data_IF_930991123887
#
_entry.id   IF_930991123887
#
_cell.length_a   1.000
_cell.length_b   1.000
_cell.length_c   1.000
_cell.angle_alpha   90.00
_cell.angle_beta   90.00
_cell.angle_gamma   90.00
#
_symmetry.space_group_name_H-M   'P 1'
#
loop_
_entity.id
_entity.type
_entity.pdbx_description
1 polymer ?
#
# COMPACT_ATOMS: atom_id res chain seq x y z
N UNK A 1 -23.10 -13.05 -12.29
CA UNK A 1 -22.30 -12.45 -13.08
C UNK A 1 -21.44 -12.56 -11.78
N UNK A 2 -20.30 -12.55 -12.27
CA UNK A 2 -18.84 -12.33 -11.35
C UNK A 2 -18.59 -11.18 -11.69
N UNK A 3 -17.88 -10.80 -10.57
CA UNK A 3 -17.50 -9.07 -10.48
C UNK A 3 -16.12 -8.53 -11.29
N UNK A 4 -15.93 -7.81 -11.90
CA UNK A 4 -15.05 -7.71 -12.53
C UNK A 4 -13.46 -7.71 -11.77
N UNK A 5 -13.78 -6.97 -10.27
CA UNK A 5 -12.71 -7.14 -8.93
C UNK A 5 -13.12 -8.00 -8.08
N UNK A 6 -12.32 -8.64 -7.66
CA UNK A 6 -12.48 -9.50 -6.24
C UNK A 6 -11.30 -8.84 -5.09
N UNK A 7 -11.80 -7.97 -4.37
CA UNK A 7 -11.03 -7.18 -3.07
C UNK A 7 -11.10 -8.31 -2.05
N UNK A 8 -10.32 -8.33 -0.69
CA UNK A 8 -9.75 -8.99 0.06
C UNK A 8 -8.87 -8.41 1.35
N UNK A 9 -9.21 -8.47 2.42
CA UNK A 9 -9.14 -7.89 3.76
C UNK A 9 -8.58 -8.12 4.89
N UNK A 10 -7.48 -7.84 5.28
CA UNK A 10 -6.53 -8.82 6.02
C UNK A 10 -6.21 -7.44 7.08
N UNK A 11 -6.53 -7.93 8.58
CA UNK A 11 -6.57 -7.26 9.50
C UNK A 11 -4.51 -7.87 10.30
N UNK A 12 -3.54 -6.75 10.37
CA UNK A 12 -2.66 -6.69 10.79
C UNK A 12 -2.68 -7.76 12.29
N UNK A 13 -3.74 -7.81 12.85
CA UNK A 13 -4.04 -8.94 14.61
C UNK A 13 -5.58 -9.05 14.57
N UNK A 14 -5.84 -9.94 14.49
CA UNK A 14 -7.20 -10.54 14.76
C UNK A 14 -8.01 -10.21 16.64
N UNK A 15 -7.04 -9.53 17.46
CA UNK A 15 -7.54 -9.02 18.51
C UNK A 15 -6.95 -7.48 19.09
N UNK A 16 -7.19 -6.91 19.69
CA UNK A 16 -6.76 -5.97 19.91
C UNK A 16 -7.10 -5.49 21.49
N UNK A 17 -5.81 -4.95 22.22
CA UNK A 17 -6.01 -4.87 23.91
C UNK A 17 -7.04 -3.89 23.73
N UNK A 18 -7.91 -3.95 24.76
CA UNK A 18 -9.41 -2.78 25.10
C UNK A 18 -8.62 -1.17 26.19
N UNK A 19 -7.49 -2.13 26.76
CA UNK A 19 -7.09 -0.91 28.17
C UNK A 19 -6.25 0.00 27.63
N UNK A 20 -5.78 0.03 26.39
CA UNK A 20 -4.92 1.13 25.51
C UNK A 20 -5.01 1.36 24.24
N UNK A 21 -4.23 2.50 23.87
CA UNK A 21 -4.55 3.11 22.44
C UNK A 21 -3.60 2.03 21.76
N UNK A 22 -4.02 1.55 20.37
CA UNK A 22 -3.42 1.05 19.76
C UNK A 22 -3.32 1.17 18.08
N UNK A 23 -2.29 0.86 17.25
CA UNK A 23 -2.04 1.11 16.21
C UNK A 23 -2.71 -0.64 15.48
N UNK A 24 -3.45 -0.33 14.62
CA UNK A 24 -3.42 -1.47 13.57
C UNK A 24 -3.29 -1.25 11.91
N UNK A 25 -3.03 -2.32 11.14
CA UNK A 25 -2.90 -2.05 9.65
C UNK A 25 -4.19 -2.96 8.90
N UNK A 26 -4.52 -2.35 8.17
CA UNK A 26 -5.73 -3.08 7.66
C UNK A 26 -5.06 -2.94 6.36
N UNK A 27 -4.55 -4.60 5.90
CA UNK A 27 -3.91 -4.76 4.08
C UNK A 27 -5.40 -5.15 3.08
N UNK A 28 -5.27 -4.01 2.08
CA UNK A 28 -6.77 -4.08 1.24
C UNK A 28 -5.68 -4.83 -0.16
N UNK A 29 -6.37 -6.08 -0.50
CA UNK A 29 -5.98 -6.57 -1.81
C UNK A 29 -7.16 -6.33 -2.73
N UNK A 30 -6.90 -6.40 -3.64
CA UNK A 30 -7.55 -6.63 -4.91
C UNK A 30 -7.39 -7.27 -5.85
N UNK A 31 -7.79 -7.86 -6.77
CA UNK A 31 -7.60 -8.91 -8.13
C UNK A 31 -8.52 -8.63 -9.41
N UNK A 32 -7.96 -8.45 -10.35
CA UNK A 32 -9.07 -8.72 -11.35
C UNK A 32 -9.08 -9.80 -11.90
N UNK A 33 -10.60 -9.99 -12.07
CA UNK A 33 -10.91 -11.72 -12.13
C UNK A 33 -10.93 -12.03 -13.42
N UNK A 34 -10.54 -13.70 -13.33
CA UNK A 34 -10.20 -14.14 -14.63
C UNK A 34 -11.10 -14.06 -15.56
N UNK A 35 -10.80 -13.89 -17.03
CA UNK A 35 -11.91 -14.24 -18.07
C UNK A 35 -12.23 -14.94 -18.17
N UNK A 36 -14.00 -15.15 -18.21
CA UNK A 36 -13.88 -16.95 -18.42
C UNK A 36 -14.29 -16.85 -19.96
N UNK A 37 -13.66 -16.15 -21.03
CA UNK A 37 -13.15 -16.64 -22.31
C UNK A 37 -12.35 -17.93 -21.98
N UNK A 38 -12.98 -19.10 -22.20
CA UNK A 38 -11.57 -20.26 -22.25
C UNK A 38 -11.42 -20.28 -23.87
N UNK A 39 -9.92 -19.89 -23.54
CA UNK A 39 -8.91 -20.53 -24.70
C UNK A 39 -8.09 -19.64 -25.61
N UNK A 40 -7.96 -18.35 -24.95
CA UNK A 40 -6.69 -17.44 -25.98
C UNK A 40 -5.65 -17.02 -24.95
N UNK A 41 -4.60 -16.90 -25.28
CA UNK A 41 -3.47 -16.95 -25.07
C UNK A 41 -3.44 -15.66 -23.49
N UNK A 42 -2.41 -15.78 -22.50
CA UNK A 42 -2.09 -15.03 -22.27
C UNK A 42 -2.21 -13.16 -22.11
N UNK A 43 -3.78 -12.67 -22.21
CA UNK A 43 -3.77 -11.54 -22.41
C UNK A 43 -3.69 -10.38 -21.64
N UNK A 44 -3.03 -9.64 -20.96
CA UNK A 44 -3.10 -8.54 -19.94
C UNK A 44 -4.26 -7.64 -20.38
N UNK A 45 -5.38 -7.97 -20.44
CA UNK A 45 -7.03 -7.33 -20.83
C UNK A 45 -6.82 -6.47 -19.51
N UNK A 46 -7.40 -5.13 -20.03
CA UNK A 46 -7.90 -4.60 -18.72
C UNK A 46 -9.27 -5.41 -17.53
N UNK A 47 -8.93 -5.78 -16.39
CA UNK A 47 -10.28 -6.07 -16.26
C UNK A 47 -11.42 -5.21 -15.72
N UNK A 48 -10.73 -4.23 -14.84
CA UNK A 48 -11.22 -2.89 -14.70
C UNK A 48 -10.71 -1.71 -14.94
N UNK A 49 -11.33 -0.26 -15.08
CA UNK A 49 -10.87 1.01 -15.16
C UNK A 49 -11.39 2.08 -13.61
N UNK A 50 -10.90 3.11 -13.70
CA UNK A 50 -10.84 3.96 -12.85
C UNK A 50 -12.07 3.80 -11.10
N UNK A 51 -10.82 2.51 -10.91
CA UNK A 51 -11.18 1.70 -9.53
C UNK A 51 -11.03 2.98 -8.92
N UNK A 52 -12.35 3.11 -7.87
CA UNK A 52 -12.30 3.94 -6.67
C UNK A 52 -12.16 2.65 -5.27
N UNK A 53 -11.97 3.36 -4.31
CA UNK A 53 -12.43 2.83 -2.68
C UNK A 53 -12.48 3.68 -2.10
N UNK A 54 -14.05 4.02 -1.67
CA UNK A 54 -14.56 4.90 -0.45
C UNK A 54 -14.76 4.28 0.83
N UNK A 55 -13.67 4.71 1.88
CA UNK A 55 -13.85 4.56 3.67
C UNK A 55 -14.59 5.48 4.11
N UNK A 56 -15.44 4.76 5.06
CA UNK A 56 -16.13 5.74 6.20
C UNK A 56 -15.44 5.38 7.09
N UNK A 57 -15.25 6.23 8.35
CA UNK A 57 -14.26 5.74 9.49
C UNK A 57 -14.85 5.99 10.95
N UNK A 58 -14.92 4.79 11.62
CA UNK A 58 -15.94 5.39 12.98
C UNK A 58 -15.34 6.16 13.73
N UNK A 59 -16.31 7.09 14.54
CA UNK A 59 -15.60 8.49 15.54
C UNK A 59 -14.20 7.86 16.13
N UNK A 60 -13.91 6.78 16.36
CA UNK A 60 -13.07 6.50 17.52
C UNK A 60 -11.90 6.16 16.38
N UNK A 61 -12.01 6.13 15.34
CA UNK A 61 -10.88 5.54 14.50
C UNK A 61 -9.87 6.96 14.07
N UNK A 62 -9.16 6.91 14.00
CA UNK A 62 -8.03 7.61 12.85
C UNK A 62 -6.78 6.86 12.04
N UNK A 63 -7.26 7.46 10.76
CA UNK A 63 -6.52 7.29 9.59
C UNK A 63 -4.91 7.68 9.59
N UNK A 64 -3.98 6.97 10.33
CA UNK A 64 -2.86 8.26 10.46
C UNK A 64 -2.06 7.87 9.27
N UNK A 65 -1.84 6.77 8.48
CA UNK A 65 -0.53 6.36 7.12
C UNK A 65 -1.84 5.72 6.33
N UNK A 66 -1.19 5.55 4.81
CA UNK A 66 -1.59 4.93 3.88
C UNK A 66 -0.54 4.82 2.76
N UNK A 67 -0.24 3.54 2.45
CA UNK A 67 0.99 2.84 1.44
C UNK A 67 -0.06 2.99 0.45
N UNK A 68 0.54 2.78 -1.27
CA UNK A 68 0.54 2.02 -2.22
C UNK A 68 -0.93 3.08 -3.18
N UNK A 69 -0.99 3.76 -1.95
CA UNK A 69 -1.77 5.00 -2.91
C UNK A 69 -2.42 6.42 -2.19
N UNK A 70 -2.78 7.23 -2.77
CA UNK A 70 -2.81 8.93 -2.55
C UNK A 70 -4.35 8.80 -1.67
N UNK A 71 -4.68 9.97 -0.90
CA UNK A 71 -5.79 10.15 -0.80
C UNK A 71 -6.34 11.64 -1.22
N UNK A 72 -7.49 11.29 -1.25
CA UNK A 72 -8.18 12.91 -1.80
C UNK A 72 -9.81 12.98 -0.53
N UNK A 73 -10.07 13.91 0.01
CA UNK A 73 -11.16 14.50 0.56
C UNK A 73 -12.10 13.71 -0.18
N UNK A 74 -12.83 12.87 0.72
CA UNK A 74 -14.29 12.25 0.29
C UNK A 74 -15.65 13.78 0.56
N UNK A 75 -15.09 14.66 0.67
CA UNK A 75 -16.03 15.50 1.20
C UNK A 75 -17.11 15.63 2.12
N UNK A 76 -16.31 14.68 3.37
CA UNK A 76 -17.09 14.44 4.87
C UNK A 76 -15.28 14.34 5.83
N UNK A 77 -15.49 14.82 6.61
CA UNK A 77 -14.19 14.67 8.10
C UNK A 77 -13.82 13.73 8.06
N UNK A 78 -14.46 12.34 7.78
CA UNK A 78 -14.36 10.65 8.40
C UNK A 78 -14.18 10.41 6.58
N UNK A 79 -15.02 10.58 5.75
CA UNK A 79 -14.44 10.15 4.78
C UNK A 79 -13.38 9.72 3.73
N UNK A 80 -13.16 9.11 3.21
CA UNK A 80 -11.89 9.10 2.49
C UNK A 80 -11.75 8.16 0.84
N UNK A 81 -11.47 8.97 -0.02
CA UNK A 81 -11.85 8.74 -1.35
C UNK A 81 -10.36 7.97 -1.99
N UNK A 82 -9.95 6.99 -2.48
CA UNK A 82 -8.94 6.49 -2.83
C UNK A 82 -9.10 5.85 -4.17
N UNK A 83 -8.47 7.19 -5.13
CA UNK A 83 -8.50 6.31 -6.83
C UNK A 83 -7.28 5.36 -7.05
N UNK A 84 -7.48 4.33 -7.37
CA UNK A 84 -7.15 3.24 -7.39
C UNK A 84 -6.45 2.65 -9.14
N UNK A 85 -7.02 3.25 -9.74
CA UNK A 85 -6.62 3.49 -11.30
C UNK A 85 -7.67 2.43 -11.81
N UNK A 86 -6.31 1.63 -12.56
CA UNK A 86 -7.02 0.16 -13.58
C UNK A 86 -6.32 -0.92 -12.87
N UNK A 87 -6.65 -1.84 -13.32
CA UNK A 87 -6.02 -3.45 -13.02
C UNK A 87 -6.86 -4.36 -14.19
N UNK A 88 -5.52 -4.93 -14.39
CA UNK A 88 -5.80 -6.19 -15.48
C UNK A 88 -6.14 -7.27 -14.83
N UNK A 89 -6.56 -8.22 -15.96
CA UNK A 89 -6.96 -9.40 -15.70
C UNK A 89 -5.39 -10.59 -14.76
N UNK A 90 -6.20 -11.13 -13.90
CA UNK A 90 -5.38 -12.05 -13.17
C UNK A 90 -4.37 -11.07 -12.26
N UNK A 91 -3.93 -9.70 -12.70
CA UNK A 91 -2.92 -9.06 -11.51
C UNK A 91 -3.63 -8.96 -10.13
N UNK A 92 -3.30 -8.08 -9.05
CA UNK A 92 -3.21 -8.39 -8.15
C UNK A 92 -2.61 -6.97 -7.97
N UNK A 93 -3.40 -6.09 -6.94
CA UNK A 93 -2.59 -4.71 -6.15
C UNK A 93 -2.71 -4.74 -4.67
N UNK A 94 -2.31 -4.22 -4.00
CA UNK A 94 -2.34 -4.01 -2.85
C UNK A 94 -2.14 -2.41 -2.09
N UNK A 95 -3.02 -2.18 -0.85
CA UNK A 95 -2.84 -1.07 -0.66
C UNK A 95 -2.63 -1.32 0.99
N UNK A 96 -2.09 -0.59 1.97
CA UNK A 96 -2.24 -0.32 3.41
C UNK A 96 -2.66 0.42 4.15
N UNK A 97 -3.42 0.77 5.07
CA UNK A 97 -3.66 1.80 5.73
C UNK A 97 -3.93 0.90 7.23
N UNK A 98 -3.28 2.28 8.17
CA UNK A 98 -2.68 2.21 9.33
C UNK A 98 -3.76 3.26 10.25
N UNK A 99 -4.11 2.52 11.03
CA UNK A 99 -5.60 3.20 12.16
C UNK A 99 -4.98 3.08 13.26
N UNK A 100 -5.14 4.46 13.94
CA UNK A 100 -4.94 4.88 15.34
C UNK A 100 -6.21 4.38 16.01
N UNK A 101 -6.11 3.43 16.99
CA UNK A 101 -7.04 2.69 17.61
C UNK A 101 -7.40 3.67 19.13
N UNK A 102 -8.60 4.50 20.14
CA UNK A 102 -8.88 4.87 20.51
C UNK A 102 -8.79 3.59 21.98
N UNK A 103 -9.10 3.17 23.71
CA UNK A 103 -9.67 2.29 24.06
C UNK A 103 -10.46 2.48 23.71
N UNK A 104 -11.47 1.02 24.07
CA UNK A 104 -12.72 0.88 23.64
C UNK A 104 -13.30 -0.19 24.79
N UNK A 105 -14.52 -0.76 25.59
CA UNK A 105 -14.73 -1.90 25.62
C UNK A 105 -14.44 -3.10 24.85
N UNK A 106 -14.29 -3.99 25.97
CA UNK A 106 -14.40 -5.50 25.30
C UNK A 106 -15.79 -5.76 24.26
N UNK A 107 -15.55 -6.57 23.38
CA UNK A 107 -16.32 -6.87 22.39
C UNK A 107 -15.67 -6.47 20.87
N UNK A 108 -16.79 -6.87 20.00
CA UNK A 108 -16.58 -6.77 18.45
C UNK A 108 -16.90 -4.97 18.28
N UNK A 109 -16.34 -4.02 17.40
CA UNK A 109 -16.52 -2.89 17.59
C UNK A 109 -15.90 -2.53 15.83
N UNK A 110 -17.42 -1.85 15.00
CA UNK A 110 -16.56 -1.92 13.84
C UNK A 110 -15.75 -0.52 13.74
N UNK A 111 -15.35 -0.33 12.90
CA UNK A 111 -13.52 -0.01 12.25
C UNK A 111 -13.72 1.05 11.03
N UNK A 112 -14.40 0.77 9.99
CA UNK A 112 -14.49 1.46 8.85
C UNK A 112 -15.60 0.18 7.74
N UNK A 113 -16.38 1.25 7.17
CA UNK A 113 -16.82 0.80 6.37
C UNK A 113 -16.04 1.21 5.07
N UNK A 114 -16.41 0.33 3.74
CA UNK A 114 -15.93 0.00 2.68
C UNK A 114 -16.72 0.15 1.45
N UNK A 115 -16.74 0.82 0.44
CA UNK A 115 -17.44 0.54 -0.76
C UNK A 115 -16.28 1.28 -1.96
N UNK A 116 -16.61 -0.09 -3.10
CA UNK A 116 -15.77 0.29 -4.21
C UNK A 116 -16.63 0.67 -5.53
N UNK A 117 -16.21 1.48 -6.54
CA UNK A 117 -16.41 2.06 -7.28
C UNK A 117 -15.80 1.59 -8.48
N UNK A 118 -15.93 0.63 -9.96
CA UNK A 118 -15.43 0.73 -10.71
C UNK A 118 -15.99 0.88 -12.09
N UNK A 119 -15.28 1.01 -13.30
CA UNK A 119 -15.94 0.84 -14.40
C UNK A 119 -15.14 -0.46 -15.27
N UNK A 120 -16.47 -0.83 -16.13
CA UNK A 120 -16.19 -2.16 -16.76
C UNK A 120 -14.93 -1.42 -18.40
N UNK A 121 -13.95 -2.76 -18.53
CA UNK A 121 -13.39 -2.37 -19.67
C UNK A 121 -13.79 -2.00 -20.83
N UNK A 122 -14.83 -2.76 -21.42
CA UNK A 122 -15.91 -2.40 -22.74
C UNK A 122 -16.90 -1.78 -22.09
N UNK A 123 -17.08 -0.16 -21.36
CA UNK A 123 -18.52 0.48 -21.52
C UNK A 123 -17.96 1.43 -20.63
N UNK A 124 -19.26 2.93 -20.11
CA UNK A 124 -18.45 3.88 -19.19
C UNK A 124 -19.53 3.62 -18.41
N UNK A 125 -20.20 2.34 -17.78
CA UNK A 125 -20.66 2.19 -17.06
C UNK A 125 -20.86 1.60 -15.90
N UNK A 126 -21.14 2.69 -14.59
CA UNK A 126 -20.49 2.24 -13.48
C UNK A 126 -20.83 1.60 -12.87
N UNK A 127 -20.20 0.49 -12.20
CA UNK A 127 -20.07 -0.55 -11.61
C UNK A 127 -19.51 -0.67 -9.84
N UNK A 128 -20.82 -1.05 -9.08
CA UNK A 128 -20.62 -0.61 -7.31
C UNK A 128 -20.55 -2.42 -7.15
N UNK A 129 -19.88 -2.07 -6.16
CA UNK A 129 -19.59 -3.47 -4.99
C UNK A 129 -20.52 -3.45 -3.76
N UNK A 130 -20.98 -4.62 -3.28
CA UNK A 130 -22.03 -4.37 -2.12
C UNK A 130 -20.90 -3.75 -1.04
N UNK A 131 -21.68 -2.67 0.02
CA UNK A 131 -20.91 -2.20 0.77
C UNK A 131 -20.43 -3.48 1.89
N UNK A 132 -18.77 -2.87 2.29
CA UNK A 132 -18.21 -3.84 3.61
C UNK A 132 -18.08 -2.97 4.84
N UNK A 133 -18.45 -3.80 5.83
CA UNK A 133 -18.38 -3.46 6.87
C UNK A 133 -17.29 -4.49 7.58
N UNK A 134 -16.33 -3.47 7.95
CA UNK A 134 -15.03 -4.19 8.85
C UNK A 134 -14.89 -4.15 10.43
N UNK A 135 -14.77 -4.97 10.91
CA UNK A 135 -14.62 -4.67 12.79
C UNK A 135 -13.79 -5.32 13.07
N UNK A 136 -13.40 -4.69 14.79
CA UNK A 136 -12.25 -5.68 14.80
C UNK A 136 -12.91 -5.56 16.77
N UNK A 137 -12.04 -6.60 17.03
CA UNK A 137 -12.15 -7.80 18.19
C UNK A 137 -11.77 -7.33 19.44
N UNK A 138 -12.18 -6.37 20.35
CA UNK A 138 -11.35 -6.15 21.84
C UNK A 138 -11.63 -6.87 22.54
N UNK A 139 -10.10 -6.61 23.24
CA UNK A 139 -10.30 -8.10 24.39
C UNK A 139 -9.15 -7.37 25.67
N UNK A 140 -9.68 -7.93 26.84
CA UNK A 140 -8.60 -7.37 27.94
C UNK A 140 -7.71 -8.74 28.47
N UNK A 141 -7.67 -9.42 27.30
CA UNK A 141 -6.70 -10.69 27.75
C UNK A 141 -5.32 -10.01 27.06
N UNK A 142 -4.37 -10.30 27.97
CA UNK A 142 -2.75 -9.50 28.00
C UNK A 142 -1.75 -10.13 26.74
N UNK A 143 -2.34 -11.38 26.28
CA UNK A 143 -2.01 -12.36 25.41
C UNK A 143 -1.49 -11.59 24.26
N UNK A 144 -2.90 -10.96 23.99
CA UNK A 144 -3.35 -9.91 22.63
C UNK A 144 -2.16 -8.71 22.56
N UNK A 145 -1.62 -8.17 23.48
CA UNK A 145 -0.01 -7.65 23.27
C UNK A 145 1.15 -8.68 22.70
N UNK A 146 1.16 -9.74 23.19
CA UNK A 146 2.43 -10.47 22.23
C UNK A 146 2.15 -11.11 21.21
N UNK A 147 0.67 -11.06 20.41
CA UNK A 147 0.18 -11.42 19.33
C UNK A 147 0.69 -10.56 18.14
N UNK A 148 1.83 -11.61 17.15
CA UNK A 148 2.62 -10.74 16.62
C UNK A 148 1.65 -10.67 15.00
N UNK A 149 2.34 -9.66 14.33
CA UNK A 149 1.49 -9.09 13.37
C UNK A 149 1.44 -10.57 12.25
N UNK A 150 0.28 -10.17 11.50
CA UNK A 150 0.17 -11.27 10.28
C UNK A 150 1.26 -11.24 9.34
N UNK A 151 2.12 -11.94 8.67
CA UNK A 151 3.09 -11.86 8.29
C UNK A 151 2.88 -11.39 6.70
N UNK A 152 1.48 -11.75 6.67
CA UNK A 152 1.04 -10.91 5.12
C UNK A 152 0.79 -9.87 5.01
N UNK A 153 0.44 -9.04 6.35
CA UNK A 153 0.07 -7.58 6.19
C UNK A 153 1.46 -7.08 6.36
N UNK A 154 2.39 -7.78 7.11
CA UNK A 154 3.74 -6.93 7.69
C UNK A 154 4.90 -7.20 6.40
N UNK A 155 4.75 -8.23 5.08
CA UNK A 155 5.49 -8.17 4.03
C UNK A 155 5.00 -7.21 3.41
N UNK A 156 3.69 -7.18 3.13
CA UNK A 156 3.15 -6.49 2.08
C UNK A 156 3.58 -4.72 2.28
N UNK A 157 3.17 -4.33 3.74
CA UNK A 157 3.34 -3.22 4.51
C UNK A 157 4.67 -2.59 4.32
N UNK A 158 5.93 -3.86 4.48
CA UNK A 158 7.23 -3.48 4.21
C UNK A 158 7.28 -3.01 2.88
N UNK A 159 7.32 -3.91 1.67
CA UNK A 159 7.18 -3.50 0.69
C UNK A 159 6.58 -2.24 -0.72
N UNK A 160 5.38 -2.28 0.28
CA UNK A 160 4.81 -0.59 -0.39
C UNK A 160 5.68 0.29 0.26
N UNK A 161 6.24 0.70 1.59
CA UNK A 161 7.19 1.76 2.30
C UNK A 161 8.55 1.62 1.11
N UNK A 162 8.70 0.79 0.08
CA UNK A 162 10.14 1.07 -0.08
C UNK A 162 9.56 2.49 -1.25
N UNK A 163 8.58 2.74 -1.56
CA UNK A 163 8.55 4.07 -2.58
C UNK A 163 8.61 4.84 -1.25
N UNK A 164 8.17 5.29 -0.27
CA UNK A 164 8.34 6.40 0.73
C UNK A 164 9.92 6.38 1.05
N UNK A 165 10.65 5.39 1.54
CA UNK A 165 12.01 5.37 1.86
C UNK A 165 12.85 5.53 0.52
N UNK A 166 12.48 5.41 -0.34
CA UNK A 166 13.21 5.51 -1.95
C UNK A 166 12.94 7.72 -2.08
N UNK A 167 11.94 8.10 -2.12
CA UNK A 167 11.46 9.18 -1.89
C UNK A 167 12.48 9.81 -0.87
N UNK A 168 12.07 9.89 0.50
CA UNK A 168 13.10 10.37 1.58
C UNK A 168 13.98 10.28 1.45
N UNK A 169 15.12 8.84 0.76
CA UNK A 169 16.35 9.05 0.62
C UNK A 169 17.10 9.73 -0.67
N UNK A 170 15.99 10.25 -1.73
CA UNK A 170 16.47 11.51 -2.41
C UNK A 170 15.89 12.63 -2.32
N UNK A 171 15.42 13.25 -0.81
CA UNK A 171 15.20 14.59 -0.64
C UNK A 171 16.34 14.39 0.25
N UNK A 172 16.98 13.39 0.87
CA UNK A 172 18.45 13.31 1.94
C UNK A 172 19.75 13.10 1.22
N UNK A 173 19.59 13.17 -0.01
CA UNK A 173 20.47 13.29 -1.64
C UNK A 173 20.31 14.98 -1.58
N UNK A 174 19.79 15.18 -2.17
CA UNK A 174 19.29 16.66 -2.35
C UNK A 174 20.24 17.47 -1.20
N UNK A 175 19.73 17.53 -0.12
CA UNK A 175 20.24 18.19 0.78
C UNK A 175 21.88 17.57 1.59
N UNK A 176 22.78 17.03 0.20
CA UNK A 176 23.94 16.78 0.18
C UNK A 176 24.34 15.42 1.42
N UNK A 177 23.28 14.68 2.20
CA UNK A 177 23.24 14.21 3.23
C UNK A 177 23.60 12.18 2.74
N UNK A 178 24.63 12.14 1.58
CA UNK A 178 24.26 11.03 1.07
C UNK A 178 24.58 9.77 2.06
N UNK A 179 25.58 9.75 2.87
CA UNK A 179 25.47 8.81 3.96
C UNK A 179 24.49 8.47 4.45
N UNK A 180 23.41 9.25 5.13
CA UNK A 180 22.18 8.84 5.82
C UNK A 180 21.09 8.30 4.68
N UNK A 181 21.38 8.76 3.16
CA UNK A 181 20.42 8.20 2.17
C UNK A 181 20.39 7.18 2.08
N UNK A 182 22.10 6.85 2.18
CA UNK A 182 22.60 5.57 1.97
C UNK A 182 21.83 4.27 3.12
N UNK A 183 22.18 4.74 4.27
CA UNK A 183 22.19 3.99 5.09
C UNK A 183 19.93 3.69 5.65
N UNK A 184 19.53 4.98 4.97
CA UNK A 184 18.35 4.70 5.18
C UNK A 184 17.88 3.58 4.13
N UNK A 185 18.56 3.65 3.16
CA UNK A 185 17.96 2.51 1.85
C UNK A 185 18.28 0.90 2.26
N UNK A 186 19.64 0.78 3.08
CA UNK A 186 19.78 -0.17 3.68
C UNK A 186 19.49 -0.66 4.67
N UNK A 187 19.00 0.36 5.65
CA UNK A 187 18.36 -0.89 6.75
C UNK A 187 16.82 -1.15 6.52
N UNK A 188 16.53 -0.25 5.32
CA UNK A 188 15.35 -0.65 4.86
C UNK A 188 15.39 -2.45 4.22
N UNK A 189 16.38 -2.39 3.43
CA UNK A 189 16.68 -3.80 2.38
C UNK A 189 17.26 -4.62 3.67
N UNK A 190 17.89 -4.91 4.46
CA UNK A 190 17.76 -5.65 6.03
C UNK A 190 16.56 -6.09 6.71
N UNK A 191 16.08 -5.05 6.65
CA UNK A 191 14.53 -5.27 7.29
C UNK A 191 13.74 -6.55 6.12
N UNK A 192 13.69 -6.60 4.82
CA UNK A 192 13.13 -6.78 3.80
C UNK A 192 13.94 -8.53 3.78
N UNK A 193 15.33 -8.31 3.65
CA UNK A 193 16.18 -9.75 3.81
C UNK A 193 15.72 -10.55 4.94
N UNK A 194 15.55 -9.72 6.37
CA UNK A 194 15.19 -10.70 7.74
C UNK A 194 14.08 -10.93 7.54
N UNK A 195 12.46 -10.33 6.81
CA UNK A 195 11.50 -10.90 6.36
C UNK A 195 11.69 -12.02 5.98
N UNK A 196 12.56 -11.90 4.71
CA UNK A 196 12.70 -13.09 3.34
C UNK A 196 13.40 -14.28 4.16
N UNK A 197 14.14 -14.43 5.11
CA UNK A 197 14.87 -15.45 5.82
C UNK A 197 13.57 -16.25 6.56
N UNK A 198 13.03 -15.48 7.43
CA UNK A 198 12.33 -16.13 8.03
C UNK A 198 10.98 -17.29 7.15
N UNK A 199 10.81 -16.41 6.33
CA UNK A 199 9.59 -17.15 5.10
C UNK A 199 10.10 -17.96 4.19
N UNK A 200 11.65 -17.53 3.53
CA UNK A 200 11.76 -18.14 2.11
C UNK A 200 11.26 -17.24 1.03
N UNK A 201 10.37 -16.30 1.29
CA UNK A 201 9.79 -15.52 0.13
C UNK A 201 11.37 -14.64 -0.59
N UNK A 202 10.63 -15.55 -2.13
CA UNK A 202 11.72 -14.98 -2.90
C UNK A 202 11.51 -13.52 -3.63
N UNK A 203 10.26 -12.70 -3.29
CA UNK A 203 9.82 -11.58 -3.80
C UNK A 203 10.52 -10.77 -2.63
N UNK A 204 10.82 -10.48 -1.56
CA UNK A 204 11.47 -10.26 -0.51
C UNK A 204 13.19 -10.36 -0.65
N UNK A 205 13.76 -10.95 -0.92
CA UNK A 205 14.84 -11.15 -1.34
C UNK A 205 14.94 -10.42 -2.98
N UNK A 206 14.30 -10.64 -3.88
CA UNK A 206 15.33 -10.15 -4.83
C UNK A 206 14.50 -8.48 -4.46
N UNK A 207 13.80 -7.99 -4.07
CA UNK A 207 13.43 -6.33 -3.37
C UNK A 207 14.29 -5.91 -2.87
N UNK A 208 14.82 -6.80 -1.98
CA UNK A 208 16.10 -6.09 -0.73
C UNK A 208 17.38 -6.51 -1.69
N UNK A 209 18.09 -7.39 -2.24
CA UNK A 209 19.06 -7.47 -3.25
C UNK A 209 18.93 -6.02 -4.07
N UNK A 210 17.51 -5.27 -4.70
CA UNK A 210 17.31 -4.30 -5.50
C UNK A 210 17.79 -3.14 -4.89
N UNK A 211 17.67 -3.26 -3.77
CA UNK A 211 18.05 -1.51 -2.73
C UNK A 211 19.10 -1.86 -2.44
N UNK A 212 19.50 -2.99 -1.86
CA UNK A 212 20.95 -3.18 -1.90
C UNK A 212 22.03 -2.07 -3.15
N UNK A 213 22.04 -2.94 -4.56
CA UNK A 213 22.14 -2.06 -5.81
C UNK A 213 21.92 -0.67 -5.82
N UNK A 214 20.76 -0.29 -5.15
CA UNK A 214 20.56 1.23 -5.49
C UNK A 214 21.05 2.23 -4.70
N UNK A 215 21.55 1.26 -2.98
CA UNK A 215 22.39 1.96 -2.28
C UNK A 215 23.78 2.63 -2.74
N UNK A 216 23.97 1.58 -3.26
CA UNK A 216 25.16 1.69 -3.41
C UNK A 216 25.71 2.48 -5.00
N UNK A 217 24.82 2.99 -5.72
CA UNK A 217 24.55 3.95 -6.54
C UNK A 217 24.92 5.00 -6.47
N UNK A 218 26.19 5.20 -6.55
CA UNK A 218 26.65 7.50 -6.55
C UNK A 218 25.41 7.60 -7.45
N UNK A 219 24.96 8.89 -7.32
CA UNK A 219 24.49 9.13 -8.54
C UNK A 219 25.57 9.76 -8.90
N UNK A 220 25.82 9.53 -10.59
CA UNK A 220 26.94 10.32 -11.28
C UNK A 220 26.58 11.45 -11.05
N UNK A 221 27.70 12.25 -11.02
CA UNK A 221 27.65 13.85 -11.06
C UNK A 221 27.55 14.40 -12.61
N UNK A 222 26.33 14.33 -12.60
CA UNK A 222 25.92 14.58 -13.91
C UNK A 222 25.54 16.49 -14.53
N UNK A 223 26.91 16.81 -15.28
CA UNK A 223 26.71 17.20 -16.47
C UNK A 223 25.75 18.42 -16.18
N UNK A 224 26.27 19.58 -15.44
CA UNK A 224 25.50 20.96 -15.40
C UNK A 224 26.69 21.90 -15.83
N UNK A 225 27.76 21.61 -16.36
CA UNK A 225 28.45 22.41 -17.46
C UNK A 225 28.92 21.43 -18.83
N UNK A 226 28.46 22.32 -20.05
CA UNK A 226 28.89 22.42 -21.20
C UNK A 226 27.33 22.00 -22.02
N UNK A 227 26.53 22.40 -22.13
CA UNK A 227 25.84 22.79 -22.97
C UNK A 227 25.20 24.32 -23.32
N UNK A 228 25.90 25.66 -22.33
CA UNK A 228 25.77 26.78 -22.28
C UNK A 228 26.20 27.95 -23.36
N UNK A 229 27.31 26.94 -24.53
CA UNK A 229 28.28 27.79 -25.17
C UNK A 229 28.53 27.87 -26.75
N UNK A 230 27.17 27.04 -27.06
CA UNK A 230 27.38 27.44 -28.86
C UNK A 230 25.71 27.80 -29.09
N UNK A 231 25.41 29.32 -28.42
CA UNK A 231 24.33 29.83 -29.33
C UNK A 231 24.70 31.48 -28.87
N UNK A 232 25.57 31.83 -29.63
CA UNK A 232 26.60 33.41 -29.96
C UNK A 232 27.32 33.04 -31.32
N UNK A 233 26.82 33.17 -32.55
CA UNK A 233 27.33 33.87 -33.38
C UNK A 233 26.57 32.95 -34.67
N UNK A 234 25.74 34.15 -35.33
CA UNK A 234 25.84 34.11 -36.60
C UNK A 234 24.65 34.79 -37.05
N UNK A 235 24.88 36.54 -37.08
CA UNK A 235 23.96 37.27 -38.44
C UNK A 235 22.52 37.43 -38.12
#
# INVERSE_FOLDING_TARGET
>A
MQASIQPDFTWSKNHIFAGGAQNIVLLVEWRGAPSAELGSKKNHKTAAREIELRLWLEPHIVLTRMYGSRALDGGDDRSVLLPLGKIQTGQRKYIALEFALKPAHAGKHDVVWLHWQFKQPYGERICELPMQKLSLEYSHHTSVLQESCSFHVEKHLELLRTEEVLEEADLLRSKEKQGEARELVRRHADKLLLLAVRTGDRLLTREAESLYRRSELTPLPNQLAEDQDIRTECI
#
